data_IF_179345449869
#
_entry.id   IF_179345449869
#
_cell.length_a   1.000
_cell.length_b   1.000
_cell.length_c   1.000
_cell.angle_alpha   90.00
_cell.angle_beta   90.00
_cell.angle_gamma   90.00
#
_symmetry.space_group_name_H-M   'P 1'
#
loop_
_entity.id
_entity.type
_entity.pdbx_description
1 polymer ?
#
# COMPACT_ATOMS: atom_id res chain seq x y z
N UNK A 1 25.88 -10.55 19.50
CA UNK A 1 25.41 -10.33 18.30
C UNK A 1 26.10 -9.91 17.40
N UNK A 2 25.41 -10.59 16.18
CA UNK A 2 26.16 -10.38 14.98
C UNK A 2 25.55 -9.26 14.29
N UNK A 3 26.29 -8.36 14.31
CA UNK A 3 26.47 -6.84 13.78
C UNK A 3 25.86 -6.92 12.60
N UNK A 4 25.13 -7.63 11.47
CA UNK A 4 24.73 -7.19 10.10
C UNK A 4 23.61 -6.74 10.24
N UNK A 5 23.97 -5.48 9.58
CA UNK A 5 22.68 -4.14 9.96
C UNK A 5 22.65 -2.70 11.02
N UNK A 6 23.33 -2.50 11.55
CA UNK A 6 23.22 -1.20 12.60
C UNK A 6 23.49 -0.27 11.84
N UNK A 7 22.64 0.77 11.82
CA UNK A 7 22.42 1.92 10.95
C UNK A 7 22.52 1.68 9.85
N UNK A 8 22.58 0.45 9.28
CA UNK A 8 22.19 0.23 7.52
C UNK A 8 20.67 0.70 7.30
N UNK A 9 20.60 0.55 6.12
CA UNK A 9 19.03 0.54 5.33
C UNK A 9 18.42 -0.14 5.61
N UNK A 10 18.84 -1.63 6.65
CA UNK A 10 18.33 -2.53 6.78
C UNK A 10 17.26 -3.13 5.82
N UNK A 11 15.93 -4.03 5.72
CA UNK A 11 14.90 -4.50 4.64
C UNK A 11 14.68 -3.14 3.81
N UNK A 12 14.76 -2.08 3.84
CA UNK A 12 14.95 -1.04 2.75
C UNK A 12 15.74 -1.79 1.70
N UNK A 13 16.85 -2.31 1.70
CA UNK A 13 17.52 -2.98 0.90
C UNK A 13 17.54 -4.75 1.01
N UNK A 14 17.00 -5.45 0.13
CA UNK A 14 16.78 -6.95 -0.41
C UNK A 14 17.12 -7.15 -1.40
N UNK A 15 18.55 -8.01 -0.89
CA UNK A 15 19.42 -8.48 -1.80
C UNK A 15 19.93 -7.85 -3.37
N UNK A 16 20.40 -6.78 -2.59
CA UNK A 16 20.65 -5.33 -2.77
C UNK A 16 19.15 -4.54 -3.86
N UNK A 17 18.32 -4.76 -3.35
CA UNK A 17 16.95 -4.29 -4.20
C UNK A 17 16.31 -3.47 -3.34
N UNK A 18 15.63 -2.73 -3.52
CA UNK A 18 14.43 -1.55 -2.88
C UNK A 18 13.56 -2.90 -2.81
N UNK A 19 13.04 -2.80 -1.44
CA UNK A 19 12.01 -3.63 -0.89
C UNK A 19 10.36 -3.39 -1.59
N UNK A 20 10.59 -2.01 -2.24
CA UNK A 20 9.37 -1.71 -3.03
C UNK A 20 9.55 -2.39 -4.78
N UNK A 21 8.63 -3.17 -5.45
CA UNK A 21 8.74 -3.42 -6.38
C UNK A 21 7.13 -2.89 -7.23
N UNK A 22 8.19 -2.20 -8.17
CA UNK A 22 6.80 -1.77 -8.53
C UNK A 22 6.13 -1.72 -10.09
N UNK A 23 6.44 -3.05 -10.21
CA UNK A 23 5.47 -3.52 -11.53
C UNK A 23 3.81 -4.14 -9.91
N UNK A 24 4.11 -4.53 -8.96
CA UNK A 24 3.54 -4.60 -7.76
C UNK A 24 2.60 -3.40 -7.78
N UNK A 25 3.11 -2.67 -7.42
CA UNK A 25 2.81 -0.75 -7.20
C UNK A 25 2.08 -0.51 -8.62
N UNK A 26 1.81 -0.91 -9.14
CA UNK A 26 1.39 -0.86 -10.65
C UNK A 26 0.06 -1.46 -10.55
N UNK A 27 0.16 -2.92 -10.66
CA UNK A 27 -0.96 -3.76 -10.22
C UNK A 27 -2.00 -2.98 -9.34
N UNK A 28 -1.63 -2.89 -8.19
CA UNK A 28 -2.39 -2.15 -7.20
C UNK A 28 -2.90 -0.82 -7.63
N UNK A 29 -2.58 0.04 -8.07
CA UNK A 29 -2.91 1.28 -8.77
C UNK A 29 -4.09 0.89 -10.29
N UNK A 30 -3.75 0.14 -11.17
CA UNK A 30 -4.57 -0.55 -12.09
C UNK A 30 -6.06 -0.68 -11.07
N UNK A 31 -5.77 -1.45 -10.22
CA UNK A 31 -6.74 -2.03 -9.27
C UNK A 31 -7.97 -1.14 -8.98
N UNK A 32 -6.72 -0.23 -8.19
CA UNK A 32 -7.76 1.25 -7.32
C UNK A 32 -8.65 1.92 -8.85
N UNK A 33 -7.87 2.03 -9.77
CA UNK A 33 -8.22 3.04 -11.03
C UNK A 33 -9.42 2.01 -11.49
N UNK A 34 -9.62 0.53 -11.62
CA UNK A 34 -10.82 -0.36 -11.51
C UNK A 34 -11.73 -0.40 -10.57
N UNK A 35 -11.43 -0.45 -9.30
CA UNK A 35 -12.50 0.10 -8.50
C UNK A 35 -12.91 1.40 -8.60
N UNK A 36 -12.28 2.52 -9.05
CA UNK A 36 -12.93 3.83 -9.31
C UNK A 36 -14.19 3.49 -10.16
N UNK A 37 -14.16 3.00 -11.21
CA UNK A 37 -14.40 2.90 -12.25
C UNK A 37 -16.08 1.97 -12.22
N UNK A 38 -16.00 1.31 -11.35
CA UNK A 38 -17.29 0.50 -10.90
C UNK A 38 -18.51 1.06 -10.92
N UNK A 39 -19.55 0.80 -11.63
CA UNK A 39 -20.80 1.31 -11.43
C UNK A 39 -21.87 1.15 -10.38
N UNK A 40 -21.27 2.34 -9.45
CA UNK A 40 -21.89 2.79 -8.06
C UNK A 40 -23.43 3.51 -8.09
N UNK A 41 -23.84 3.23 -9.30
CA UNK A 41 -25.34 3.92 -9.51
C UNK A 41 -26.18 3.03 -10.75
N UNK A 42 -27.36 2.63 -10.45
CA UNK A 42 -28.95 2.73 -11.27
C UNK A 42 -28.02 3.04 -12.67
N UNK A 43 -27.99 4.14 -12.87
CA UNK A 43 -27.80 4.83 -14.39
C UNK A 43 -26.35 4.51 -14.58
N UNK A 44 -25.67 4.58 -13.63
CA UNK A 44 -24.14 3.75 -14.14
C UNK A 44 -24.25 1.95 -14.31
N UNK A 45 -25.28 1.33 -14.08
CA UNK A 45 -24.91 -0.01 -14.08
C UNK A 45 -25.99 -0.27 -15.64
N UNK A 46 -26.63 1.04 -15.59
CA UNK A 46 -27.35 0.81 -17.28
C UNK A 46 -26.63 1.17 -18.84
N UNK A 47 -25.59 1.95 -18.17
CA UNK A 47 -24.69 2.70 -18.77
C UNK A 47 -23.35 1.42 -19.09
N UNK A 48 -23.16 0.77 -18.40
CA UNK A 48 -22.08 0.27 -18.18
C UNK A 48 -22.45 -1.27 -19.23
N UNK A 49 -23.80 -1.71 -18.64
CA UNK A 49 -23.73 -3.05 -19.08
C UNK A 49 -24.86 -3.35 -19.40
N UNK A 50 -25.91 -2.10 -19.76
CA UNK A 50 -27.41 -2.22 -21.09
C UNK A 50 -28.67 -2.65 -20.31
N UNK A 51 -28.11 -2.70 -19.03
CA UNK A 51 -29.52 -3.22 -18.19
C UNK A 51 -30.50 -2.15 -18.16
N UNK A 52 -32.05 -2.70 -18.57
CA UNK A 52 -32.79 -1.53 -18.74
C UNK A 52 -33.50 -1.20 -17.64
N UNK A 53 -33.86 -0.40 -17.34
CA UNK A 53 -35.29 0.22 -15.74
C UNK A 53 -35.86 -1.54 -15.82
N UNK A 54 -36.60 -2.01 -16.72
CA UNK A 54 -37.65 -2.78 -15.86
C UNK A 54 -36.49 -3.83 -15.69
N UNK A 55 -35.41 -4.29 -15.95
CA UNK A 55 -34.61 -5.32 -15.88
C UNK A 55 -33.69 -4.52 -14.55
N UNK A 56 -33.98 -3.43 -14.16
CA UNK A 56 -33.25 -3.06 -12.87
C UNK A 56 -34.51 -2.96 -11.45
N UNK A 57 -35.54 -2.83 -12.37
CA UNK A 57 -36.75 -2.93 -11.24
C UNK A 57 -37.13 -4.57 -10.50
N UNK A 58 -37.02 -4.96 -11.89
CA UNK A 58 -37.09 -6.72 -11.56
C UNK A 58 -36.21 -7.03 -10.49
N UNK A 59 -34.74 -6.75 -10.78
CA UNK A 59 -33.96 -7.53 -10.03
C UNK A 59 -33.48 -6.56 -9.07
N UNK A 60 -34.43 -5.41 -8.43
CA UNK A 60 -33.95 -4.37 -7.85
C UNK A 60 -33.47 -4.50 -6.45
N UNK A 61 -33.85 -5.71 -5.73
CA UNK A 61 -33.71 -6.83 -4.48
C UNK A 61 -31.91 -7.21 -4.38
N UNK A 62 -31.77 -7.44 -5.77
CA UNK A 62 -30.03 -7.80 -5.97
C UNK A 62 -29.43 -6.74 -6.79
N UNK A 63 -29.82 -5.80 -7.75
CA UNK A 63 -29.03 -5.21 -7.62
C UNK A 63 -28.75 -3.71 -7.01
N UNK A 64 -29.70 -3.23 -5.94
CA UNK A 64 -29.62 -2.31 -5.28
C UNK A 64 -28.14 -2.68 -4.23
N UNK A 65 -28.72 -3.92 -3.43
CA UNK A 65 -26.85 -4.41 -2.52
C UNK A 65 -25.90 -4.24 -3.25
N UNK A 66 -25.35 -4.78 -4.65
CA UNK A 66 -24.45 -4.98 -5.66
C UNK A 66 -24.14 -3.24 -5.24
N UNK A 67 -24.69 -2.17 -5.57
CA UNK A 67 -24.79 -0.59 -5.97
C UNK A 67 -24.41 -0.26 -4.76
N UNK A 68 -24.79 -0.40 -3.52
CA UNK A 68 -23.86 -0.20 -2.16
C UNK A 68 -22.66 -0.36 -2.31
N UNK A 69 -22.74 -2.34 -2.28
CA UNK A 69 -20.84 -2.35 -1.94
C UNK A 69 -20.07 -1.90 -3.16
N UNK A 70 -20.42 -1.72 -4.44
CA UNK A 70 -19.72 -0.65 -5.31
C UNK A 70 -19.28 0.36 -4.75
N UNK A 71 -20.26 1.41 -3.97
CA UNK A 71 -20.19 2.63 -3.03
C UNK A 71 -19.02 2.43 -2.03
N UNK A 72 -19.23 1.42 -1.53
CA UNK A 72 -18.49 1.33 -0.86
C UNK A 72 -16.50 0.97 -1.00
N UNK A 73 -16.79 -0.06 -2.26
CA UNK A 73 -15.08 -0.17 -2.47
C UNK A 73 -14.85 0.80 -2.98
N UNK A 74 -15.65 1.54 -4.05
CA UNK A 74 -14.95 3.72 -4.23
C UNK A 74 -14.38 4.17 -3.22
N UNK A 75 -15.47 3.67 -1.83
CA UNK A 75 -14.54 4.93 -0.54
C UNK A 75 -13.86 4.25 -0.16
N UNK A 76 -13.48 3.01 -0.15
CA UNK A 76 -12.02 2.32 0.62
C UNK A 76 -11.10 2.11 -0.52
N UNK A 77 -11.15 2.23 -1.70
CA UNK A 77 -10.33 2.42 -2.58
C UNK A 77 -9.84 3.67 -2.80
N UNK A 78 -10.71 4.77 -2.42
CA UNK A 78 -9.78 6.36 -2.12
C UNK A 78 -9.13 6.46 -1.01
N UNK A 79 -9.58 5.60 -0.18
CA UNK A 79 -8.17 5.93 1.29
C UNK A 79 -6.96 5.19 0.58
N UNK A 80 -7.33 3.81 0.08
CA UNK A 80 -6.09 3.57 -0.23
C UNK A 80 -5.18 4.16 -1.24
N UNK A 81 -5.59 4.71 -1.68
CA UNK A 81 -4.88 5.86 -2.99
C UNK A 81 -4.22 6.26 -2.08
N UNK A 82 -5.01 7.21 -1.44
CA UNK A 82 -4.44 8.07 -0.18
C UNK A 82 -2.93 7.44 0.71
N UNK A 83 -3.18 5.95 0.87
CA UNK A 83 -2.14 5.70 1.84
C UNK A 83 -1.11 5.40 0.83
N UNK A 84 -1.16 4.80 -0.44
CA UNK A 84 -0.09 4.95 -1.59
C UNK A 84 0.20 6.11 -2.06
N UNK A 85 -0.01 7.47 -1.64
CA UNK A 85 0.74 8.47 -1.98
C UNK A 85 1.83 8.72 -0.82
N UNK A 86 1.48 8.14 0.42
CA UNK A 86 1.90 8.37 1.45
C UNK A 86 3.48 7.41 1.42
N UNK A 87 3.36 6.44 0.21
CA UNK A 87 4.40 5.79 -0.05
C UNK A 87 5.52 6.60 -1.30
N UNK A 88 5.22 7.30 -1.57
CA UNK A 88 6.04 8.58 -2.22
C UNK A 88 6.94 9.08 -1.40
N UNK A 89 5.86 9.98 -0.40
CA UNK A 89 6.43 10.83 0.37
C UNK A 89 7.45 9.92 1.23
N UNK A 90 7.15 8.64 1.34
CA UNK A 90 8.47 7.88 1.83
C UNK A 90 9.78 7.54 1.76
N UNK A 91 9.19 7.40 -0.16
CA UNK A 91 10.52 7.03 -0.92
C UNK A 91 11.08 8.59 -1.25
N UNK A 92 10.35 10.02 -1.15
CA UNK A 92 11.21 10.87 -0.87
C UNK A 92 12.04 11.01 -0.09
N UNK A 93 11.69 10.93 1.07
CA UNK A 93 12.27 11.28 2.64
C UNK A 93 13.40 9.89 2.35
N UNK A 94 13.18 8.68 1.86
CA UNK A 94 14.65 8.02 2.20
C UNK A 94 15.67 8.34 0.69
N UNK A 95 15.16 8.98 -0.07
CA UNK A 95 16.28 9.33 -1.36
C UNK A 95 16.72 10.81 -0.77
N UNK A 96 16.02 11.18 0.20
CA UNK A 96 16.89 12.60 0.91
C UNK A 96 17.94 12.25 2.18
N UNK A 97 17.13 11.26 2.97
CA UNK A 97 18.39 10.44 4.07
C UNK A 97 19.41 9.79 3.21
N UNK A 98 19.34 8.98 1.97
CA UNK A 98 20.45 8.71 1.83
C UNK A 98 21.52 9.38 1.03
N UNK A 99 20.91 10.67 0.84
CA UNK A 99 21.63 11.73 -0.11
C UNK A 99 22.82 12.68 0.74
N UNK A 100 22.50 12.71 2.37
CA UNK A 100 22.90 12.76 3.31
C UNK A 100 23.52 12.20 4.00
N UNK A 101 23.58 10.90 3.94
CA UNK A 101 24.20 9.65 4.65
C UNK A 101 25.87 10.06 5.10
N UNK A 102 26.76 10.52 4.06
CA UNK A 102 28.26 10.91 3.49
C UNK A 102 28.20 11.71 5.37
N UNK A 103 27.89 12.98 4.89
CA UNK A 103 27.68 13.76 6.08
C UNK A 103 27.52 13.92 7.46
N UNK A 104 26.15 12.85 7.26
CA UNK A 104 25.97 12.26 8.81
C UNK A 104 26.37 11.74 9.82
N UNK A 105 27.30 10.57 8.54
CA UNK A 105 28.09 9.63 8.96
C UNK A 105 29.28 9.52 9.72
N UNK A 106 29.73 11.28 8.80
CA UNK A 106 31.11 11.76 8.95
C UNK A 106 30.89 12.96 10.48
N UNK A 107 29.84 13.19 10.40
CA UNK A 107 29.56 13.73 11.76
C UNK A 107 29.12 12.74 13.05
N UNK A 108 28.57 11.76 12.92
CA UNK A 108 28.25 10.66 14.05
C UNK A 108 29.58 10.25 14.45
N UNK A 109 30.58 9.94 12.83
CA UNK A 109 31.79 9.16 13.98
C UNK A 109 32.82 10.05 14.37
N UNK A 110 33.09 11.41 14.02
CA UNK A 110 34.00 12.78 14.31
C UNK A 110 33.42 12.89 15.35
N UNK A 111 31.95 13.29 15.65
CA UNK A 111 31.31 13.55 17.12
C UNK A 111 31.47 12.62 18.33
N UNK A 112 31.28 11.40 18.18
CA UNK A 112 31.82 10.43 18.86
C UNK A 112 33.11 10.95 19.44
N UNK A 113 33.83 10.39 18.65
CA UNK A 113 35.35 10.67 18.67
C UNK A 113 35.72 12.31 19.64
N UNK A 114 34.91 13.05 19.32
CA UNK A 114 34.80 14.31 20.35
C UNK A 114 34.10 14.32 21.33
N UNK A 115 33.10 13.77 21.94
CA UNK A 115 31.94 13.27 22.61
C UNK A 115 33.37 12.18 23.86
N UNK A 116 33.78 11.41 23.30
CA UNK A 116 34.66 11.09 24.04
C UNK A 116 35.87 12.00 25.04
N UNK A 117 36.50 13.08 23.76
CA UNK A 117 37.09 13.72 24.55
C UNK A 117 36.54 14.86 25.39
N UNK A 118 35.07 15.57 25.16
CA UNK A 118 34.37 16.71 26.07
C UNK A 118 33.17 16.05 26.28
N UNK A 119 32.63 15.81 27.52
CA UNK A 119 31.59 15.08 27.82
C UNK A 119 29.82 15.52 28.39
N UNK A 120 29.91 17.32 27.88
CA UNK A 120 28.57 18.17 27.89
C UNK A 120 28.04 18.69 26.72
N UNK A 121 27.42 17.74 26.12
CA UNK A 121 26.56 18.21 25.33
C UNK A 121 25.26 17.57 25.15
N UNK A 122 24.03 18.72 25.49
CA UNK A 122 22.50 18.29 25.95
C UNK A 122 21.97 18.57 24.92
N UNK A 123 21.88 18.99 23.38
CA UNK A 123 21.12 19.46 22.60
C UNK A 123 21.27 18.75 21.57
N UNK A 124 20.78 17.52 21.64
CA UNK A 124 19.97 17.22 19.92
C UNK A 124 19.20 15.79 20.21
N UNK A 125 17.85 16.48 20.44
CA UNK A 125 16.74 15.19 21.05
C UNK A 125 15.20 16.19 19.76
N UNK A 126 14.95 15.06 18.98
CA UNK A 126 13.82 14.47 18.28
C UNK A 126 13.19 14.74 16.98
N UNK A 127 13.03 13.47 16.26
CA UNK A 127 11.92 13.13 14.73
C UNK A 127 11.27 11.85 15.55
N UNK A 128 10.14 12.04 14.89
CA UNK A 128 9.13 10.21 14.88
C UNK A 128 8.66 10.50 13.53
N UNK A 129 7.93 9.03 12.62
CA UNK A 129 7.61 9.22 11.66
C UNK A 129 6.61 7.31 12.27
N UNK A 130 5.33 7.49 12.29
CA UNK A 130 4.34 7.41 11.59
C UNK A 130 3.71 5.97 11.66
N UNK A 131 2.93 5.55 12.73
CA UNK A 131 1.84 3.85 12.72
C UNK A 131 0.89 4.06 11.99
N UNK A 132 0.58 5.68 11.65
CA UNK A 132 -0.87 5.47 11.11
C UNK A 132 -1.32 5.52 9.63
N UNK A 133 -0.06 5.50 8.96
CA UNK A 133 -0.32 5.26 8.02
C UNK A 133 -0.21 3.24 7.29
N UNK A 134 -0.20 2.77 7.95
CA UNK A 134 -0.12 1.37 8.31
C UNK A 134 -1.33 1.23 8.23
N UNK A 135 -2.20 1.14 9.45
CA UNK A 135 -3.32 0.95 10.16
C UNK A 135 -4.15 1.21 8.98
N UNK A 136 -4.30 2.14 8.53
CA UNK A 136 -5.26 3.23 7.27
C UNK A 136 -4.99 2.14 6.04
N UNK A 137 -3.67 1.21 5.14
CA UNK A 137 -3.34 0.92 4.61
C UNK A 137 -4.04 -0.77 4.33
N UNK A 138 -3.72 -1.25 6.41
CA UNK A 138 -3.99 -2.40 6.29
C UNK A 138 -5.46 -2.56 6.72
N UNK A 139 -6.21 -2.19 7.52
CA UNK A 139 -7.90 -1.49 7.52
C UNK A 139 -8.44 -1.80 6.37
N UNK A 140 -8.07 -0.37 5.55
CA UNK A 140 -8.77 -0.88 4.14
C UNK A 140 -8.85 -1.76 3.19
N UNK A 141 -7.99 -2.83 3.33
CA UNK A 141 -7.49 -3.57 2.23
C UNK A 141 -8.95 -4.92 2.37
N UNK A 142 -8.54 -4.84 4.09
CA UNK A 142 -9.34 -5.64 4.53
C UNK A 142 -10.52 -5.55 4.53
N UNK A 143 -11.05 -4.06 4.64
CA UNK A 143 -12.25 -4.33 3.98
C UNK A 143 -12.86 -4.04 2.73
N UNK A 144 -12.13 -3.63 1.52
CA UNK A 144 -12.18 -4.29 0.21
C UNK A 144 -12.61 -5.76 -0.07
N UNK A 145 -11.45 -6.66 0.57
CA UNK A 145 -11.69 -7.91 0.51
C UNK A 145 -13.13 -8.76 1.17
N UNK A 146 -13.49 -7.80 2.04
CA UNK A 146 -14.46 -8.64 2.80
C UNK A 146 -15.48 -8.35 2.11
N UNK A 147 -15.51 -6.48 1.59
CA UNK A 147 -16.69 -6.19 0.49
C UNK A 147 -16.74 -7.14 -0.63
N UNK A 148 -15.60 -7.87 -1.29
CA UNK A 148 -15.81 -8.16 -2.66
C UNK A 148 -15.93 -9.54 -2.56
N UNK A 149 -16.15 -10.08 -0.64
CA UNK A 149 -16.32 -11.84 -0.79
C UNK A 149 -18.14 -11.33 -0.71
N UNK A 150 -18.87 -10.09 -0.05
CA UNK A 150 -20.25 -10.48 0.14
C UNK A 150 -20.66 -10.19 -1.77
N UNK A 151 -20.05 -9.26 -2.35
CA UNK A 151 -20.09 -9.24 -3.79
C UNK A 151 -20.35 -10.17 -4.70
N UNK A 152 -19.41 -11.21 -4.25
CA UNK A 152 -19.28 -12.82 -5.31
C UNK A 152 -20.24 -13.56 -4.97
N UNK A 153 -20.72 -13.57 -3.71
CA UNK A 153 -22.34 -14.11 -3.03
C UNK A 153 -23.38 -13.41 -3.77
N UNK A 154 -23.53 -11.93 -4.34
CA UNK A 154 -24.51 -11.31 -5.01
C UNK A 154 -24.41 -11.42 -6.62
N UNK A 155 -23.23 -11.68 -7.01
CA UNK A 155 -22.70 -12.05 -8.38
C UNK A 155 -23.04 -13.89 -8.86
N UNK A 156 -23.30 -14.21 -7.76
CA UNK A 156 -23.79 -15.66 -7.87
C UNK A 156 -25.26 -15.76 -7.42
N UNK A 157 -25.92 -15.24 -7.11
CA UNK A 157 -27.64 -14.66 -6.82
C UNK A 157 -27.91 -14.18 -8.31
N UNK A 158 -27.50 -13.59 -8.95
CA UNK A 158 -27.59 -13.03 -10.18
C UNK A 158 -27.49 -14.10 -11.67
N UNK A 159 -26.97 -15.68 -10.94
CA UNK A 159 -26.87 -16.51 -12.11
C UNK A 159 -28.04 -17.61 -11.40
N UNK A 160 -29.15 -17.23 -10.76
CA UNK A 160 -29.90 -17.87 -10.04
C UNK A 160 -31.18 -18.08 -11.58
N UNK A 161 -31.39 -19.41 -10.97
CA UNK A 161 -32.23 -19.96 -12.24
C UNK A 161 -33.97 -19.43 -12.11
N UNK A 162 -33.79 -18.14 -11.28
CA UNK A 162 -34.98 -17.28 -10.78
C UNK A 162 -34.64 -16.03 -11.71
N UNK A 163 -33.94 -16.11 -12.06
CA UNK A 163 -33.51 -14.76 -12.67
C UNK A 163 -34.38 -14.14 -14.43
N UNK A 164 -34.14 -15.02 -15.30
CA UNK A 164 -35.12 -15.08 -16.10
C UNK A 164 -36.84 -15.20 -15.70
N UNK A 165 -37.41 -15.60 -14.65
CA UNK A 165 -38.51 -15.54 -14.58
C UNK A 165 -38.97 -13.90 -13.70
N UNK A 166 -37.95 -13.72 -13.03
CA UNK A 166 -38.03 -11.95 -12.34
C UNK A 166 -37.97 -10.99 -13.78
N UNK A 167 -37.34 -11.66 -14.77
CA UNK A 167 -37.07 -10.77 -15.85
C UNK A 167 -38.21 -10.73 -16.76
N UNK A 168 -39.26 -11.57 -16.68
CA UNK A 168 -40.34 -12.07 -17.97
C UNK A 168 -41.37 -11.56 -16.71
N UNK A 169 -41.25 -11.49 -15.89
CA UNK A 169 -42.13 -10.85 -15.46
C UNK A 169 -42.52 -8.97 -15.22
N UNK A 170 -41.58 -8.45 -15.60
CA UNK A 170 -41.72 -7.08 -16.42
C UNK A 170 -41.18 -7.11 -17.62
N UNK A 171 -40.60 -7.50 -18.54
CA UNK A 171 -40.10 -7.26 -19.86
C UNK A 171 -41.19 -7.59 -20.61
N UNK A 172 -41.56 -6.61 -21.47
CA UNK A 172 -42.93 -6.57 -22.44
C UNK A 172 -42.48 -7.85 -23.59
N UNK A 173 -41.13 -8.50 -24.04
CA UNK A 173 -40.72 -9.32 -24.88
C UNK A 173 -39.75 -10.03 -24.30
N UNK A 174 -39.44 -11.31 -25.11
CA UNK A 174 -38.79 -11.80 -24.98
C UNK A 174 -37.10 -11.95 -25.68
N UNK A 175 -37.46 -10.66 -26.40
CA UNK A 175 -35.62 -9.58 -27.15
C UNK A 175 -35.52 -9.02 -25.60
N UNK A 176 -36.39 -8.74 -25.16
CA UNK A 176 -36.12 -7.38 -24.27
C UNK A 176 -35.28 -8.45 -22.33
N UNK A 177 -36.21 -9.70 -22.37
CA UNK A 177 -35.30 -10.63 -21.19
C UNK A 177 -33.99 -11.20 -21.93
N UNK A 178 -33.98 -11.09 -23.24
CA UNK A 178 -32.46 -11.77 -23.70
C UNK A 178 -31.96 -10.89 -23.42
N UNK A 179 -31.80 -9.49 -24.04
CA UNK A 179 -30.85 -8.22 -23.63
C UNK A 179 -30.56 -8.15 -22.20
N UNK A 180 -31.74 -8.45 -21.51
CA UNK A 180 -31.24 -7.79 -20.06
C UNK A 180 -30.56 -8.77 -19.19
N UNK A 181 -30.70 -10.13 -19.40
CA UNK A 181 -30.02 -11.34 -19.31
C UNK A 181 -28.43 -11.02 -20.12
N UNK A 182 -28.19 -10.92 -20.77
CA UNK A 182 -26.42 -10.54 -21.61
C UNK A 182 -26.22 -9.40 -20.28
N UNK A 183 -26.89 -8.29 -20.11
CA UNK A 183 -26.23 -7.22 -19.42
C UNK A 183 -26.40 -7.85 -17.78
N UNK A 184 -27.12 -8.52 -17.18
CA UNK A 184 -26.54 -9.36 -16.07
C UNK A 184 -25.01 -10.16 -15.94
N UNK A 185 -25.23 -10.67 -17.38
CA UNK A 185 -24.05 -11.35 -17.96
C UNK A 185 -22.66 -10.80 -17.46
N UNK A 186 -22.66 -9.73 -18.14
CA UNK A 186 -21.55 -8.18 -18.17
C UNK A 186 -21.45 -7.76 -16.79
N UNK A 187 -22.80 -8.10 -15.89
CA UNK A 187 -22.69 -6.77 -14.34
C UNK A 187 -21.74 -7.87 -13.63
N UNK A 188 -22.36 -9.67 -13.73
CA UNK A 188 -21.59 -10.62 -12.98
C UNK A 188 -19.92 -10.64 -13.17
N UNK A 189 -19.55 -10.27 -14.70
CA UNK A 189 -18.12 -10.14 -15.46
C UNK A 189 -17.39 -9.01 -14.58
N UNK A 190 -17.99 -8.11 -14.62
CA UNK A 190 -17.73 -6.86 -13.22
C UNK A 190 -17.46 -7.12 -12.07
N UNK A 191 -18.00 -7.70 -11.75
CA UNK A 191 -17.96 -8.13 -9.90
C UNK A 191 -16.90 -9.29 -10.09
N UNK A 192 -16.93 -10.46 -11.14
CA UNK A 192 -15.51 -11.53 -10.82
C UNK A 192 -14.06 -10.78 -11.28
N UNK A 193 -14.32 -9.57 -11.86
CA UNK A 193 -13.27 -8.50 -12.48
C UNK A 193 -12.54 -8.10 -10.89
N UNK A 194 -13.32 -7.69 -10.24
CA UNK A 194 -13.08 -7.36 -8.50
C UNK A 194 -12.29 -8.42 -7.72
N UNK A 195 -10.77 -7.79 -7.56
CA UNK A 195 -9.61 -9.19 -7.10
C UNK A 195 -8.49 -8.52 -6.91
N UNK A 196 -9.18 -7.70 -5.30
CA UNK A 196 -8.52 -7.23 -4.88
C UNK A 196 -7.24 -7.36 -3.84
N UNK A 197 -7.48 -8.56 -3.34
CA UNK A 197 -6.55 -9.68 -2.80
C UNK A 197 -5.31 -10.20 -3.45
N UNK A 198 -5.85 -10.63 -4.97
CA UNK A 198 -4.23 -11.00 -5.52
C UNK A 198 -4.13 -9.69 -6.28
N UNK A 199 -4.29 -8.45 -6.65
CA UNK A 199 -3.82 -7.14 -7.24
C UNK A 199 -3.23 -6.54 -5.89
N UNK A 200 -3.70 -6.68 -4.98
CA UNK A 200 -2.89 -6.02 -3.69
C UNK A 200 -1.47 -6.37 -2.74
N UNK A 201 -2.24 -7.81 -2.85
CA UNK A 201 -1.19 -8.70 -1.78
C UNK A 201 0.32 -8.70 -2.07
N UNK A 202 1.18 -8.52 -2.99
CA UNK A 202 2.62 -8.18 -2.89
C UNK A 202 2.77 -6.62 -2.52
N UNK A 203 2.05 -5.88 -3.30
CA UNK A 203 2.62 -4.31 -2.73
C UNK A 203 2.24 -3.91 -1.15
N UNK A 204 1.71 -4.88 -0.45
CA UNK A 204 0.83 -4.46 0.80
C UNK A 204 2.35 -5.29 1.80
N UNK A 205 2.30 -6.41 1.21
CA UNK A 205 3.88 -7.19 1.65
C UNK A 205 4.72 -6.44 1.53
N UNK A 206 5.57 -5.87 0.21
CA UNK A 206 6.37 -4.73 -0.03
C UNK A 206 6.47 -3.68 1.42
N UNK A 207 5.01 -2.82 1.50
CA UNK A 207 4.92 -2.18 2.31
C UNK A 207 5.14 -2.40 4.12
N UNK A 208 4.59 -3.57 4.52
CA UNK A 208 4.87 -4.18 5.53
C UNK A 208 6.66 -4.31 6.01
N UNK A 209 7.08 -5.09 4.51
CA UNK A 209 8.60 -5.28 4.65
C UNK A 209 9.26 -3.57 4.79
N UNK A 210 9.11 -2.32 4.36
CA UNK A 210 9.53 -1.27 4.22
C UNK A 210 9.14 -0.69 5.55
N UNK A 211 7.87 -0.66 6.10
CA UNK A 211 7.99 -0.30 7.19
C UNK A 211 8.63 -1.00 8.42
N UNK A 212 8.98 -2.56 8.24
CA UNK A 212 9.52 -2.94 9.23
C UNK A 212 11.32 -2.42 9.62
N UNK A 213 11.49 -1.83 8.35
CA UNK A 213 12.83 -1.60 8.22
C UNK A 213 13.00 -0.52 8.72
N UNK A 214 12.15 0.64 8.49
CA UNK A 214 11.95 1.82 8.97
C UNK A 214 11.77 2.13 10.62
N UNK A 215 11.13 1.35 11.16
CA UNK A 215 11.18 0.98 12.43
C UNK A 215 12.53 0.91 12.79
N UNK A 216 13.41 -0.18 12.14
CA UNK A 216 14.56 -0.97 12.49
C UNK A 216 15.58 0.52 12.65
N UNK A 217 15.36 1.25 11.72
CA UNK A 217 16.72 2.35 11.83
C UNK A 217 16.06 3.14 12.69
N UNK A 218 14.76 3.02 12.87
CA UNK A 218 14.52 3.89 13.83
C UNK A 218 14.75 3.70 15.31
N UNK A 219 14.88 2.52 15.77
CA UNK A 219 15.65 1.49 16.70
C UNK A 219 16.92 1.66 17.12
N UNK A 220 17.73 1.56 15.77
CA UNK A 220 19.20 1.58 15.68
C UNK A 220 19.73 3.40 15.93
N UNK A 221 19.03 4.18 15.95
CA UNK A 221 19.31 5.93 16.11
C UNK A 221 18.79 6.00 17.26
N UNK A 222 17.73 5.35 18.16
CA UNK A 222 17.02 5.84 19.54
C UNK A 222 18.28 4.58 20.48
N UNK A 223 18.87 3.47 19.82
CA UNK A 223 19.81 2.99 20.85
C UNK A 223 21.20 3.34 20.26
N UNK A 224 21.45 4.04 19.66
CA UNK A 224 23.04 4.57 19.78
C UNK A 224 22.87 6.06 20.87
N UNK A 225 21.50 6.56 20.63
CA UNK A 225 21.26 7.86 21.26
C UNK A 225 20.85 7.89 22.53
N UNK A 226 20.71 6.86 22.88
CA UNK A 226 20.17 5.93 24.41
C UNK A 226 21.77 5.62 25.24
N UNK A 227 22.47 4.44 24.24
CA UNK A 227 23.88 4.44 24.64
C UNK A 227 24.74 5.22 25.08
N UNK A 228 24.43 6.79 24.08
CA UNK A 228 25.37 7.67 24.49
C UNK A 228 25.20 8.50 25.76
N UNK A 229 23.93 8.49 26.09
CA UNK A 229 23.04 9.54 27.43
C UNK A 229 23.26 8.46 28.52
N UNK A 230 23.55 7.21 28.53
CA UNK A 230 23.44 6.31 29.52
C UNK A 230 24.88 6.20 29.91
N UNK A 231 26.47 6.36 29.28
CA UNK A 231 27.24 5.71 29.33
C UNK A 231 28.01 7.23 29.94
N UNK A 232 29.00 7.13 31.03
CA UNK A 232 29.79 8.46 31.11
C UNK A 232 30.39 8.68 30.54
N UNK A 233 31.27 7.85 29.43
CA UNK A 233 32.64 8.36 28.48
C UNK A 233 31.65 6.92 27.03
N UNK A 234 31.01 7.70 26.65
CA UNK A 234 30.48 7.52 25.00
C UNK A 234 31.68 7.76 24.32
N UNK A 235 32.05 6.80 23.34
CA UNK A 235 32.85 6.60 22.44
C UNK A 235 33.30 5.51 21.17
N UNK A 236 34.19 5.67 20.30
CA UNK A 236 34.23 5.05 19.28
C UNK A 236 33.58 3.38 19.59
N UNK A 237 33.90 2.65 20.47
CA UNK A 237 33.44 1.63 21.14
C UNK A 237 31.97 1.15 20.70
N UNK A 238 31.15 2.30 20.67
CA UNK A 238 29.72 1.64 20.28
C UNK A 238 29.43 1.73 18.83
N UNK A 239 30.41 2.04 17.83
CA UNK A 239 30.67 1.85 16.88
C UNK A 239 31.65 0.58 16.08
N UNK A 240 32.23 -0.58 17.13
CA UNK A 240 33.52 -0.96 16.89
C UNK A 240 32.99 -2.11 15.75
N UNK A 241 31.90 -2.52 15.77
CA UNK A 241 31.19 -3.55 14.73
C UNK A 241 30.82 -2.94 13.26
N UNK A 242 30.63 -1.60 13.19
CA UNK A 242 30.63 -0.86 12.18
C UNK A 242 31.21 -0.24 10.95
N UNK A 243 31.39 -1.00 9.95
CA UNK A 243 32.07 -0.73 8.82
C UNK A 243 31.84 0.53 7.92
N UNK A 244 31.84 1.61 7.96
CA UNK A 244 31.26 2.82 7.66
C UNK A 244 31.40 3.06 5.75
N UNK A 245 32.68 2.32 5.29
CA UNK A 245 32.73 2.25 4.12
C UNK A 245 31.24 1.63 3.86
N UNK A 246 31.25 0.30 4.12
CA UNK A 246 30.17 -1.04 3.40
C UNK A 246 28.63 -0.27 3.96
N UNK A 247 28.36 0.48 5.00
CA UNK A 247 27.06 1.32 5.25
C UNK A 247 26.94 2.06 4.35
N UNK A 248 27.93 2.92 3.90
CA UNK A 248 27.51 3.90 2.68
C UNK A 248 27.37 3.42 1.59
N UNK A 249 27.95 2.44 1.38
CA UNK A 249 27.86 1.98 -0.23
C UNK A 249 26.11 1.14 -0.03
N UNK A 250 25.70 0.75 1.39
CA UNK A 250 24.41 0.44 1.40
C UNK A 250 23.42 1.33 1.01
N UNK A 251 23.80 2.40 1.92
CA UNK A 251 22.90 3.71 1.48
C UNK A 251 22.71 4.14 -0.03
N UNK A 252 23.97 4.25 -0.67
CA UNK A 252 24.14 4.94 -2.08
C UNK A 252 23.27 3.42 -2.84
N UNK A 253 23.55 2.45 -2.72
CA UNK A 253 22.60 0.82 -3.38
C UNK A 253 21.37 1.39 -3.28
N UNK A 254 20.79 1.80 -2.10
CA UNK A 254 19.12 2.30 -1.53
C UNK A 254 18.95 3.35 -2.42
N UNK A 255 19.46 4.48 -2.55
CA UNK A 255 19.67 5.89 -3.39
C UNK A 255 19.39 5.30 -4.76
N UNK A 256 20.41 4.71 -5.81
CA UNK A 256 19.78 4.22 -6.74
C UNK A 256 18.62 3.27 -7.00
N UNK A 257 17.63 2.15 -6.40
CA UNK A 257 17.43 1.34 -6.25
C UNK A 257 15.79 2.21 -5.81
N UNK A 258 16.27 2.93 -5.12
CA UNK A 258 14.45 3.61 -4.45
C UNK A 258 14.43 5.01 -6.13
N UNK A 259 15.37 5.35 -6.52
CA UNK A 259 15.15 6.07 -7.90
C UNK A 259 14.24 5.63 -8.86
N UNK A 260 15.21 4.33 -9.22
CA UNK A 260 14.58 3.31 -10.33
C UNK A 260 13.35 3.21 -9.93
N UNK A 261 12.50 2.17 -8.66
CA UNK A 261 11.34 2.12 -8.65
C UNK A 261 10.25 3.65 -8.23
N UNK A 262 10.72 4.85 -8.41
CA UNK A 262 10.24 6.15 -8.60
C UNK A 262 9.96 6.40 -10.23
N UNK A 263 11.15 6.16 -10.98
CA UNK A 263 11.40 6.65 -12.53
C UNK A 263 9.98 5.05 -13.08
N UNK A 264 9.87 4.34 -12.40
CA UNK A 264 9.53 3.49 -13.11
C UNK A 264 7.68 3.10 -12.95
N UNK A 265 7.57 4.06 -11.42
CA UNK A 265 6.63 4.09 -10.24
C UNK A 265 5.62 5.35 -10.89
N UNK A 266 5.84 5.79 -12.22
CA UNK A 266 5.06 7.18 -12.12
C UNK A 266 3.18 7.08 -12.53
N UNK A 267 3.11 7.57 -11.18
CA UNK A 267 1.25 8.48 -11.00
C UNK A 267 1.28 9.23 -11.43
#
# INVERSE_FOLDING_TARGET
MSSNGFLSPHNLLINSKFCCDGPSFTELTNALWAAQDLPASEIMINYKTGLSENGIQALYSIVWPIVERFQEIQQSSANLRIGCQKVKDVCDRALYIASTAQPDYDAIFDDLEKLFMDPDNDSLRQQTISEDATNLLRSSTTEIIEIQSKLTDLGNALGGSDIHDKLASRDPTEEDVQNDLAAVSILRDIIKGQNMQDQSGPSLSNLEILLGAVSAITGDLDGLRNSIKSSTHPGPGLLLDVEKAKVLELWATLQSEVQKFKDQYSV
#
